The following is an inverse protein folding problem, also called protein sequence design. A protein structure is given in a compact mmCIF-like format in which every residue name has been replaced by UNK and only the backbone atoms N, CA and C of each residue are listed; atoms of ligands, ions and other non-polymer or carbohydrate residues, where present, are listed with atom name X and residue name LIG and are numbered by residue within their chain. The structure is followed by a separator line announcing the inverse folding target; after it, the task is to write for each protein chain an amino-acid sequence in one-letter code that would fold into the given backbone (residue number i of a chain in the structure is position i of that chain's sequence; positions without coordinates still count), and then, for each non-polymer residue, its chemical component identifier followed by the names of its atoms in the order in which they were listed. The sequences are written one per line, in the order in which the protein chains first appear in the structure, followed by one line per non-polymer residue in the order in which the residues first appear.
data_IF_781973761513
#
_entry.id   IF_781973761513
#
_cell.length_a   1.000
_cell.length_b   1.000
_cell.length_c   1.000
_cell.angle_alpha   90.00
_cell.angle_beta   90.00
_cell.angle_gamma   90.00
#
_symmetry.space_group_name_H-M   'P 1'
#
loop_
_entity.id
_entity.type
_entity.pdbx_description
1 polymer ?
#
# COMPACT_ATOMS: atom_id res chain seq x y z
N UNK A 1 6.01 17.26 15.87
CA UNK A 1 5.74 17.15 14.54
C UNK A 1 7.20 16.44 13.52
N UNK A 2 8.22 16.48 13.59
CA UNK A 2 9.15 16.17 12.80
C UNK A 2 9.19 14.48 13.15
N UNK A 3 9.42 14.31 14.38
CA UNK A 3 9.54 12.99 14.99
C UNK A 3 7.90 11.96 14.30
N UNK A 4 6.60 12.91 14.45
CA UNK A 4 5.18 12.45 14.09
C UNK A 4 5.49 12.08 12.22
N UNK A 5 5.94 12.80 11.66
CA UNK A 5 6.32 12.53 10.34
C UNK A 5 7.63 11.36 9.72
N UNK A 6 8.46 11.55 10.58
CA UNK A 6 9.13 10.22 10.66
C UNK A 6 8.77 8.86 11.14
N UNK A 7 7.90 8.94 11.89
CA UNK A 7 7.20 7.53 12.21
C UNK A 7 6.06 7.33 11.06
N UNK A 8 5.59 7.99 11.25
CA UNK A 8 4.61 7.87 9.62
C UNK A 8 4.97 7.86 8.02
N UNK A 9 6.48 7.95 7.69
CA UNK A 9 7.35 7.57 6.57
C UNK A 9 7.85 6.12 6.59
N UNK A 10 8.51 6.27 7.83
CA UNK A 10 9.03 4.70 7.75
C UNK A 10 7.74 3.18 8.11
N UNK A 11 6.74 3.94 8.71
CA UNK A 11 5.83 2.66 8.99
C UNK A 11 5.37 2.82 7.97
N UNK A 12 4.85 3.61 6.98
CA UNK A 12 4.70 3.45 5.05
C UNK A 12 5.99 2.57 4.72
N UNK A 13 7.20 3.48 4.87
CA UNK A 13 7.66 2.64 3.90
C UNK A 13 8.17 1.14 4.19
N UNK A 14 8.04 0.70 5.48
CA UNK A 14 8.00 -0.89 6.08
C UNK A 14 6.91 -1.77 5.59
N UNK A 15 5.95 -1.40 5.79
CA UNK A 15 4.58 -1.68 5.40
C UNK A 15 4.57 -1.81 3.63
N UNK A 16 4.51 -0.84 2.78
CA UNK A 16 4.89 -1.32 1.49
C UNK A 16 5.51 -2.11 1.26
N UNK A 17 7.28 -1.93 1.50
CA UNK A 17 8.15 -2.92 1.34
C UNK A 17 7.93 -4.32 1.65
N UNK A 18 7.54 -4.63 2.78
CA UNK A 18 7.33 -6.36 3.55
C UNK A 18 5.91 -6.23 2.26
N UNK A 19 5.21 -5.68 1.98
CA UNK A 19 4.11 -5.84 1.29
C UNK A 19 4.52 -6.16 -0.56
N UNK A 20 5.83 -5.72 -0.65
CA UNK A 20 6.13 -5.76 -1.93
C UNK A 20 6.63 -7.06 -2.00
N UNK A 21 7.49 -7.27 -1.00
CA UNK A 21 8.34 -8.42 -0.82
C UNK A 21 7.69 -9.85 -0.91
N UNK A 22 6.75 -9.84 -0.11
CA UNK A 22 5.48 -10.76 0.05
C UNK A 22 4.98 -10.92 -1.15
N UNK A 23 4.55 -9.76 -2.01
CA UNK A 23 3.44 -10.13 -3.09
C UNK A 23 4.15 -10.80 -4.19
N UNK A 24 5.59 -10.44 -4.60
CA UNK A 24 6.65 -10.82 -5.46
C UNK A 24 6.69 -12.28 -5.09
N UNK A 25 7.10 -12.66 -3.41
CA UNK A 25 7.50 -13.80 -3.39
C UNK A 25 6.41 -14.90 -3.68
N UNK A 26 5.36 -14.50 -3.44
CA UNK A 26 3.96 -15.39 -3.88
C UNK A 26 3.48 -14.98 -5.57
N UNK A 27 3.95 -14.40 -6.11
CA UNK A 27 4.18 -14.33 -7.35
C UNK A 27 4.79 -15.14 -8.34
N UNK A 28 5.54 -15.99 -8.14
CA UNK A 28 5.94 -17.00 -8.69
C UNK A 28 5.31 -17.96 -8.29
N UNK A 29 4.62 -18.85 -9.60
CA UNK A 29 4.19 -20.27 -9.10
C UNK A 29 4.64 -21.11 -8.88
N UNK A 30 3.96 -21.95 -7.28
CA UNK A 30 4.35 -23.34 -7.29
C UNK A 30 3.82 -23.76 -7.92
N UNK A 31 4.55 -24.57 -8.54
CA UNK A 31 3.58 -25.58 -10.20
C UNK A 31 2.22 -26.09 -9.85
N UNK A 32 1.06 -25.06 -10.48
CA UNK A 32 -0.19 -25.55 -10.09
C UNK A 32 -1.07 -25.23 -11.63
N UNK A 33 -1.96 -26.25 -11.73
CA UNK A 33 -2.31 -27.10 -13.29
C UNK A 33 -3.50 -26.13 -13.38
N UNK A 34 -3.96 -24.82 -12.54
CA UNK A 34 -5.18 -24.23 -12.17
C UNK A 34 -4.74 -23.30 -13.77
N UNK A 35 -5.06 -22.87 -14.70
CA UNK A 35 -5.43 -22.10 -15.82
C UNK A 35 -5.90 -20.64 -15.38
N UNK A 36 -5.06 -19.95 -14.53
CA UNK A 36 -4.85 -18.61 -14.26
C UNK A 36 -5.19 -17.65 -15.50
N UNK A 37 -5.90 -16.75 -15.50
CA UNK A 37 -5.68 -16.02 -16.54
C UNK A 37 -3.69 -15.35 -16.76
N UNK A 38 -3.52 -15.93 -17.78
CA UNK A 38 -2.07 -14.98 -18.08
C UNK A 38 -1.48 -13.95 -17.58
N UNK A 39 -2.28 -13.13 -17.14
CA UNK A 39 -2.11 -11.36 -16.73
C UNK A 39 -2.02 -11.52 -15.41
N UNK A 40 -2.49 -12.28 -14.49
CA UNK A 40 -2.73 -12.15 -13.19
C UNK A 40 -1.38 -12.10 -13.03
N UNK A 41 -0.32 -12.87 -12.90
CA UNK A 41 0.48 -12.69 -12.35
C UNK A 41 1.54 -11.63 -12.74
N UNK A 42 1.07 -10.87 -14.06
CA UNK A 42 2.34 -9.98 -14.48
C UNK A 42 1.68 -9.22 -13.32
N UNK A 43 0.21 -8.51 -13.68
CA UNK A 43 -0.62 -7.28 -12.51
C UNK A 43 -0.11 -7.77 -11.19
N UNK A 44 0.25 -8.62 -10.62
CA UNK A 44 1.06 -9.05 -9.38
C UNK A 44 2.37 -8.62 -9.27
N UNK A 45 3.19 -8.67 -9.78
CA UNK A 45 4.48 -8.17 -10.12
C UNK A 45 4.37 -6.62 -10.24
N UNK A 46 3.19 -6.10 -11.16
CA UNK A 46 3.58 -4.63 -11.46
C UNK A 46 3.10 -4.01 -10.17
N UNK A 47 2.09 -4.23 -9.57
CA UNK A 47 1.57 -4.12 -8.07
C UNK A 47 2.82 -4.27 -6.90
N UNK A 48 3.62 -5.26 -7.35
CA UNK A 48 4.58 -5.65 -5.77
C UNK A 48 5.45 -4.71 -6.12
N UNK A 49 5.75 -4.23 -7.95
CA UNK A 49 6.55 -3.54 -8.02
C UNK A 49 6.36 -1.81 -7.50
N UNK A 50 5.01 -1.46 -7.90
CA UNK A 50 4.36 0.04 -7.03
C UNK A 50 4.38 0.54 -5.63
N UNK A 51 4.34 -0.99 -5.11
CA UNK A 51 4.65 -0.81 -3.87
C UNK A 51 5.95 -0.97 -2.95
N UNK A 52 6.91 -1.59 -3.79
CA UNK A 52 7.96 -1.22 -3.39
C UNK A 52 8.51 0.23 -3.83
N UNK A 53 8.58 0.57 -5.22
CA UNK A 53 8.39 1.95 -5.45
C UNK A 53 7.41 3.22 -4.08
N UNK A 54 6.52 3.11 -3.86
CA UNK A 54 5.88 3.80 -2.94
C UNK A 54 7.10 3.51 -1.39
N UNK A 55 7.61 2.34 -1.05
CA UNK A 55 8.18 2.15 0.39
C UNK A 55 10.15 2.78 0.10
N UNK A 56 10.17 3.30 -1.57
CA UNK A 56 11.65 3.87 -1.30
C UNK A 56 11.33 4.93 -1.50
N UNK A 57 9.41 5.71 -1.96
CA UNK A 57 9.39 7.11 -2.13
C UNK A 57 9.87 7.59 -0.66
N UNK A 58 8.86 6.41 0.29
CA UNK A 58 8.69 7.30 1.88
C UNK A 58 10.37 7.18 2.24
N UNK A 59 11.23 6.47 2.33
CA UNK A 59 12.55 6.58 2.22
C UNK A 59 13.19 8.05 2.25
N UNK A 60 13.24 8.02 0.84
CA UNK A 60 13.48 9.40 -0.11
C UNK A 60 13.05 10.60 0.51
N UNK A 61 11.63 10.60 1.09
CA UNK A 61 11.23 11.74 2.03
C UNK A 61 10.99 12.03 2.88
N UNK A 62 11.98 11.26 3.97
CA UNK A 62 12.63 10.70 5.28
C UNK A 62 13.89 12.07 5.26
N UNK A 63 14.35 11.48 3.94
CA UNK A 63 15.69 12.26 4.34
C UNK A 63 15.75 13.39 3.18
N UNK A 64 14.83 13.63 2.56
CA UNK A 64 14.19 15.50 1.93
C UNK A 64 12.73 15.68 2.11
N UNK A 65 12.36 16.32 3.61
CA UNK A 65 11.29 16.43 3.92
C UNK A 65 10.56 17.52 3.33
N UNK A 66 11.46 18.57 2.27
CA UNK A 66 10.82 19.84 1.57
C UNK A 66 9.63 19.44 0.61
N UNK A 67 9.77 17.62 -0.26
CA UNK A 67 9.09 17.48 -0.83
C UNK A 67 7.99 16.39 -0.28
N UNK A 68 7.33 16.30 1.17
CA UNK A 68 6.64 15.75 1.46
C UNK A 68 5.42 15.75 0.96
N UNK A 69 5.35 16.78 1.05
CA UNK A 69 3.15 17.56 1.04
C UNK A 69 2.69 16.67 -0.35
N UNK A 70 3.07 17.06 -1.48
CA UNK A 70 2.43 16.24 -2.57
C UNK A 70 2.59 15.19 -2.53
N UNK A 71 3.16 14.17 -1.90
CA UNK A 71 3.20 12.61 -2.29
C UNK A 71 2.63 12.13 -0.98
N UNK A 72 3.10 12.34 0.05
CA UNK A 72 1.59 12.32 0.78
C UNK A 72 0.26 12.61 0.78
N UNK A 73 -0.08 13.55 0.12
CA UNK A 73 -1.55 13.77 -0.24
C UNK A 73 -1.76 12.89 -1.63
N UNK A 74 -0.57 12.52 -2.50
CA UNK A 74 -1.30 11.08 -3.52
C UNK A 74 -1.26 9.78 -2.95
N UNK A 75 -0.44 9.90 -1.97
CA UNK A 75 -0.01 8.26 -1.03
C UNK A 75 -1.80 8.19 -0.32
N UNK A 76 -2.17 9.55 0.25
CA UNK A 76 -3.24 9.16 1.39
C UNK A 76 -4.89 9.10 0.26
N UNK A 77 -4.60 10.13 -1.07
CA UNK A 77 -5.56 9.19 -1.85
C UNK A 77 -5.58 8.73 -2.20
N UNK A 78 -5.04 7.67 -2.77
CA UNK A 78 -4.41 6.57 -3.55
C UNK A 78 -5.14 4.90 -2.24
N UNK A 79 -4.49 5.42 -0.86
CA UNK A 79 -4.40 4.55 -0.03
C UNK A 79 -6.10 4.18 0.46
N UNK A 80 -6.50 5.49 0.52
CA UNK A 80 -8.10 5.90 0.57
C UNK A 80 -8.99 5.33 -0.37
N UNK A 81 -9.01 5.50 -1.34
CA UNK A 81 -9.11 4.49 -2.72
C UNK A 81 -8.94 3.15 -2.59
N UNK A 82 -7.95 2.45 -2.13
CA UNK A 82 -7.85 0.93 -1.79
C UNK A 82 -8.56 0.39 -0.68
N UNK A 83 -8.67 1.32 0.49
CA UNK A 83 -9.57 1.10 1.56
C UNK A 83 -11.44 1.09 1.23
N UNK A 84 -11.73 2.02 0.40
CA UNK A 84 -13.24 2.42 -0.16
C UNK A 84 -13.32 1.12 -0.94
N UNK A 85 -12.36 0.85 -2.03
CA UNK A 85 -13.07 -0.31 -3.06
C UNK A 85 -12.45 -1.79 -2.36
N UNK A 86 -11.58 -1.85 -1.31
CA UNK A 86 -12.13 -3.71 -0.54
C UNK A 86 -13.31 -3.27 0.54
N UNK A 87 -13.77 -2.59 0.99
CA UNK A 87 -14.61 -2.26 1.58
C UNK A 87 -15.58 -2.46 0.76
N UNK A 88 -15.66 -2.33 -0.66
CA UNK A 88 -17.24 -2.08 -1.49
C UNK A 88 -17.10 -3.72 -1.91
N UNK A 89 -15.97 -4.60 -1.83
CA UNK A 89 -16.00 -5.84 -2.10
C UNK A 89 -16.22 -6.65 -1.86
N UNK A 90 -15.71 -5.83 -0.28
CA UNK A 90 -15.82 -6.96 0.93
C UNK A 90 -17.66 -6.94 1.08
N UNK A 91 -18.52 -6.10 0.79
CA UNK A 91 -20.15 -5.97 1.48
C UNK A 91 -20.49 -6.89 -0.11
N UNK A 92 -19.93 -6.29 -0.91
CA UNK A 92 -20.94 -7.52 -1.89
C UNK A 92 -20.07 -9.02 -2.00
N UNK A 93 -19.34 -9.55 -1.07
CA UNK A 93 -18.96 -10.97 -0.74
C UNK A 93 -17.81 -11.21 -1.64
N UNK A 94 -17.43 -10.30 -2.80
CA UNK A 94 -16.43 -10.25 -3.78
C UNK A 94 -15.11 -10.60 -3.22
N UNK A 95 -15.05 -10.35 -1.81
CA UNK A 95 -13.65 -10.10 -0.87
C UNK A 95 -13.83 -10.83 0.60
N UNK A 96 -12.57 -11.63 0.78
CA UNK A 96 -12.50 -12.29 1.62
C UNK A 96 -12.59 -11.45 2.99
N UNK A 97 -12.98 -11.57 4.47
CA UNK A 97 -12.37 -10.86 5.61
C UNK A 97 -10.90 -10.69 5.42
N UNK A 98 -10.32 -11.78 5.53
CA UNK A 98 -8.88 -12.13 5.38
C UNK A 98 -7.62 -11.10 4.86
N UNK A 99 -8.49 -11.33 3.47
CA UNK A 99 -8.09 -10.15 2.23
C UNK A 99 -8.40 -8.69 2.66
N UNK A 100 -9.58 -8.15 2.79
CA UNK A 100 -9.41 -6.97 3.45
C UNK A 100 -8.94 -6.51 4.60
N UNK A 101 -8.94 -7.62 5.63
CA UNK A 101 -8.25 -6.85 6.80
C UNK A 101 -6.77 -6.80 6.44
N UNK A 102 -5.74 -7.60 5.54
CA UNK A 102 -4.76 -7.38 4.87
C UNK A 102 -4.13 -6.25 3.87
N UNK A 103 -5.53 -6.06 3.37
CA UNK A 103 -5.37 -4.56 2.03
C UNK A 103 -5.86 -3.86 2.22
N UNK A 104 -7.15 -4.12 2.71
CA UNK A 104 -8.27 -2.67 2.91
C UNK A 104 -7.91 -1.84 3.66
N UNK A 105 -7.82 -2.80 5.06
CA UNK A 105 -7.68 -1.58 6.85
C UNK A 105 -6.17 -1.48 6.72
N UNK A 106 -5.41 -2.25 6.46
CA UNK A 106 -3.99 -1.71 6.19
C UNK A 106 -3.92 -0.52 5.55
N UNK A 107 -4.04 -0.94 4.59
CA UNK A 107 -3.97 0.96 3.32
C UNK A 107 -5.15 2.23 4.33
N UNK A 108 -6.47 1.70 4.58
CA UNK A 108 -7.17 2.96 5.52
C UNK A 108 -6.18 3.27 6.49
N UNK A 109 -5.80 2.72 7.40
CA UNK A 109 -5.38 3.01 8.55
C UNK A 109 -3.61 3.90 8.07
N UNK A 110 -3.02 3.32 7.02
CA UNK A 110 -1.75 4.02 6.56
C UNK A 110 -2.31 5.32 5.97
N UNK A 111 -3.77 5.49 5.31
CA UNK A 111 -4.34 6.61 4.43
C UNK A 111 -5.12 7.81 5.69
N UNK A 112 -5.37 7.41 6.75
CA UNK A 112 -5.95 8.12 7.91
C UNK A 112 -4.61 9.06 8.44
N UNK A 113 -3.33 8.26 8.88
CA UNK A 113 -2.13 8.67 9.09
C UNK A 113 -1.60 9.40 8.54
N UNK A 114 -2.34 9.65 7.07
CA UNK A 114 -1.45 10.40 6.56
C UNK A 114 -2.38 12.04 6.22
N UNK A 115 -3.61 12.03 6.16
CA UNK A 115 -4.25 13.11 6.22
C UNK A 115 -4.61 13.38 7.66
N UNK A 116 -4.01 13.00 8.70
CA UNK A 116 -4.13 13.57 10.39
C UNK A 116 -2.81 14.68 9.93
N UNK A 117 -2.23 14.33 9.27
CA UNK A 117 -0.35 14.50 9.25
C UNK A 117 -0.43 15.62 8.33
N UNK A 118 -1.11 15.65 7.24
CA UNK A 118 -1.06 16.57 6.34
C UNK A 118 -2.28 17.61 7.03
N UNK A 119 -3.53 17.22 7.71
CA UNK A 119 -4.31 18.61 8.40
C UNK A 119 -3.41 19.13 9.39
N UNK A 120 -2.05 18.76 10.20
CA UNK A 120 -1.47 19.19 11.31
C UNK A 120 -0.41 20.37 10.66
N UNK A 121 -0.24 20.29 9.16
CA UNK A 121 0.89 21.21 8.83
C UNK A 121 0.18 22.14 8.36
#
# INVERSE_FOLDING_TARGET
MRLSLDLVLMMGALLNGFGAVKLFASSFPKVDTQHRPDDYWQLRLFVAGTAMVFGLTYIYLYYNPVFVWPFLLFGAALKSWAFFLSLYLLIFGRLSKKAFIEFGLTNGVVATAFWIFLSTL
#
